data_IF_589137373934
#
_entry.id   IF_589137373934
#
_cell.length_a   1.000
_cell.length_b   1.000
_cell.length_c   1.000
_cell.angle_alpha   90.00
_cell.angle_beta   90.00
_cell.angle_gamma   90.00
#
_symmetry.space_group_name_H-M   'P 1'
#
loop_
_entity.id
_entity.type
_entity.pdbx_description
1 polymer ?
#
# COMPACT_ATOMS: atom_id res chain seq x y z
N UNK A 1 15.08 7.66 6.88
CA UNK A 1 13.65 7.47 7.46
C UNK A 1 12.78 8.48 6.72
N UNK A 2 11.53 7.17 6.35
CA UNK A 2 10.41 8.07 5.36
C UNK A 2 9.32 8.35 6.45
N UNK A 3 9.30 9.75 6.01
CA UNK A 3 8.44 10.90 7.00
C UNK A 3 6.95 10.96 5.70
N UNK A 4 5.96 11.21 6.74
CA UNK A 4 4.84 11.64 6.06
C UNK A 4 4.87 12.49 4.71
N UNK A 5 5.77 13.74 5.31
CA UNK A 5 5.88 15.08 4.26
C UNK A 5 6.79 14.58 3.14
N UNK A 6 7.76 13.61 3.40
CA UNK A 6 8.95 13.30 2.49
C UNK A 6 8.79 12.13 1.69
N UNK A 7 7.28 11.38 1.60
CA UNK A 7 7.17 10.26 0.82
C UNK A 7 6.26 10.42 -0.17
N UNK A 8 6.13 10.17 -1.43
CA UNK A 8 5.40 9.79 -2.60
C UNK A 8 4.74 9.09 -3.21
N UNK A 9 3.56 8.58 -3.10
CA UNK A 9 2.62 7.34 -3.74
C UNK A 9 3.40 6.85 -5.09
N UNK A 10 3.75 5.83 -4.96
CA UNK A 10 4.24 5.02 -6.13
C UNK A 10 3.36 4.12 -7.15
N UNK A 11 2.38 4.07 -6.65
CA UNK A 11 1.86 2.87 -6.93
C UNK A 11 0.38 2.57 -6.33
N UNK A 12 -0.65 2.24 -6.86
CA UNK A 12 -2.08 1.35 -5.98
C UNK A 12 -2.58 0.41 -6.38
N UNK A 13 -2.46 -0.75 -6.23
CA UNK A 13 -2.83 -1.98 -6.36
C UNK A 13 -3.67 -2.92 -5.52
N UNK A 14 -4.67 -3.51 -6.30
CA UNK A 14 -5.19 -4.66 -5.29
C UNK A 14 -5.10 -5.84 -5.60
N UNK A 15 -4.30 -6.90 -5.95
CA UNK A 15 -3.32 -7.64 -6.93
C UNK A 15 -2.26 -7.62 -5.53
N UNK A 16 -2.21 -8.93 -4.74
CA UNK A 16 -1.19 -9.03 -3.59
C UNK A 16 0.09 -9.46 -3.91
N UNK A 17 0.28 -10.08 -5.13
CA UNK A 17 1.30 -10.72 -5.72
C UNK A 17 2.10 -9.61 -6.55
N UNK A 18 1.56 -8.77 -7.11
CA UNK A 18 2.00 -7.58 -7.77
C UNK A 18 2.66 -6.89 -6.44
N UNK A 19 1.73 -6.58 -5.59
CA UNK A 19 1.95 -6.38 -4.58
C UNK A 19 3.65 -6.73 -4.09
N UNK A 20 3.97 -7.69 -3.67
CA UNK A 20 4.86 -8.71 -3.03
C UNK A 20 6.11 -8.25 -4.40
N UNK A 21 6.01 -8.36 -5.52
CA UNK A 21 6.85 -7.79 -7.06
C UNK A 21 7.57 -6.83 -6.29
N UNK A 22 6.95 -5.50 -6.32
CA UNK A 22 7.38 -3.93 -6.46
C UNK A 22 8.26 -4.35 -4.49
N UNK A 23 7.35 -4.79 -3.77
CA UNK A 23 8.18 -4.77 -2.64
C UNK A 23 9.75 -5.60 -2.91
N UNK A 24 9.65 -6.38 -3.81
CA UNK A 24 10.87 -7.26 -3.91
C UNK A 24 11.84 -6.23 -4.33
N UNK A 25 11.38 -5.95 -5.72
CA UNK A 25 12.31 -4.92 -6.17
C UNK A 25 12.41 -4.08 -5.62
N UNK A 26 11.74 -2.95 -5.00
CA UNK A 26 12.43 -1.91 -4.06
C UNK A 26 13.31 -2.23 -2.98
N UNK A 27 13.41 -3.45 -2.00
CA UNK A 27 14.16 -3.74 -1.36
C UNK A 27 15.26 -4.23 -2.27
N UNK A 28 15.80 -5.02 -3.05
CA UNK A 28 16.61 -5.15 -4.21
C UNK A 28 17.19 -3.86 -4.48
N UNK A 29 16.51 -3.12 -4.67
CA UNK A 29 17.48 -1.78 -5.17
C UNK A 29 17.98 -0.52 -3.64
N UNK A 30 17.53 -1.05 -2.47
CA UNK A 30 18.07 -0.82 -1.33
C UNK A 30 17.04 0.72 -1.23
N UNK A 31 15.66 0.79 -1.90
CA UNK A 31 14.80 2.25 -1.87
C UNK A 31 13.81 1.80 -0.76
N UNK A 32 14.09 3.04 0.12
CA UNK A 32 13.15 2.61 1.54
C UNK A 32 11.39 3.47 1.01
N UNK A 33 10.93 1.96 1.05
CA UNK A 33 9.36 2.10 1.00
C UNK A 33 8.96 2.18 2.36
N UNK A 34 7.11 1.98 2.05
CA UNK A 34 6.04 2.07 3.05
C UNK A 34 5.08 1.45 2.48
N UNK A 35 4.61 0.74 2.78
CA UNK A 35 3.16 0.23 2.20
C UNK A 35 2.17 0.08 3.15
N UNK A 36 0.68 0.45 2.79
CA UNK A 36 -0.28 0.94 3.55
C UNK A 36 -1.13 0.27 2.52
N UNK A 37 -1.67 -0.97 3.88
CA UNK A 37 -3.33 -1.89 3.20
C UNK A 37 -3.94 -0.84 3.77
N UNK A 38 -5.31 -0.67 3.00
CA UNK A 38 -6.80 -0.30 3.00
C UNK A 38 -7.69 -1.17 2.76
N UNK A 39 -8.50 -1.52 3.48
CA UNK A 39 -9.73 -2.62 3.12
C UNK A 39 -10.78 -1.48 3.03
N UNK A 40 -10.98 -1.81 2.02
CA UNK A 40 -12.06 -1.11 1.38
C UNK A 40 -13.48 -1.19 1.93
N UNK A 41 -14.15 -2.62 2.74
CA UNK A 41 -14.97 -2.88 3.68
C UNK A 41 -15.11 -2.14 4.56
N UNK A 42 -13.88 -1.42 5.03
CA UNK A 42 -14.04 -0.66 6.41
C UNK A 42 -14.30 0.94 6.16
N UNK A 43 -14.98 0.80 5.27
CA UNK A 43 -15.23 2.34 5.14
C UNK A 43 -16.56 2.80 6.08
N UNK A 44 -16.11 2.49 7.24
CA UNK A 44 -17.48 2.81 8.02
C UNK A 44 -16.47 3.54 9.12
N UNK A 45 -16.58 4.87 9.08
CA UNK A 45 -16.25 5.86 10.23
C UNK A 45 -15.29 5.76 10.88
N UNK A 46 -13.81 6.58 10.45
CA UNK A 46 -13.47 6.86 12.52
C UNK A 46 -12.58 5.95 12.66
N UNK A 47 -11.29 5.07 12.52
CA UNK A 47 -11.24 4.25 13.50
C UNK A 47 -9.77 4.63 14.32
N UNK A 48 -10.30 5.31 14.84
CA UNK A 48 -9.90 5.53 16.63
C UNK A 48 -11.08 4.65 17.52
N UNK A 49 -11.33 3.26 16.94
CA UNK A 49 -11.62 2.56 18.25
C UNK A 49 -11.67 1.08 17.88
N UNK A 50 -10.55 0.08 17.90
CA UNK A 50 -11.27 -1.77 18.48
C UNK A 50 -12.77 -1.86 18.25
N UNK A 51 -13.19 -2.72 17.86
CA UNK A 51 -13.97 -3.90 17.74
C UNK A 51 -15.82 -3.90 16.81
N UNK A 52 -15.37 -4.91 16.61
CA UNK A 52 -17.18 -5.48 16.20
C UNK A 52 -17.74 -4.87 15.43
N UNK A 53 -17.89 -5.01 14.00
CA UNK A 53 -19.44 -5.74 13.26
C UNK A 53 -18.99 -6.13 12.37
N UNK A 54 -20.02 -7.31 12.56
CA UNK A 54 -19.69 -8.54 11.06
C UNK A 54 -19.81 -7.93 10.12
N UNK A 55 -19.13 -9.05 9.23
CA UNK A 55 -19.41 -8.82 7.59
C UNK A 55 -20.07 -9.94 7.37
N UNK A 56 -20.95 -9.87 7.16
CA UNK A 56 -22.02 -11.02 6.37
C UNK A 56 -22.50 -11.08 4.90
N UNK A 57 -21.69 -11.50 4.21
CA UNK A 57 -22.38 -11.34 2.72
C UNK A 57 -21.00 -10.36 1.56
N UNK A 58 -19.99 -10.47 1.84
CA UNK A 58 -19.17 -9.57 1.15
C UNK A 58 -18.44 -10.65 0.36
N UNK A 59 -17.69 -10.49 -0.71
CA UNK A 59 -17.15 -11.38 -2.00
C UNK A 59 -15.65 -10.32 -1.06
N UNK A 60 -14.98 -11.48 -0.64
CA UNK A 60 -13.73 -11.14 -0.47
C UNK A 60 -12.20 -11.35 -1.16
N UNK A 61 -12.78 -11.30 -2.53
CA UNK A 61 -12.03 -11.29 -3.33
C UNK A 61 -11.20 -10.09 -3.98
N UNK A 62 -11.66 -8.82 -3.63
CA UNK A 62 -11.24 -7.16 -4.19
C UNK A 62 -11.39 -5.96 -3.00
N UNK A 63 -10.97 -6.85 -1.49
CA UNK A 63 -11.55 -6.12 -0.58
C UNK A 63 -10.12 -5.34 -0.01
N UNK A 64 -8.94 -5.33 -0.69
CA UNK A 64 -7.96 -4.88 0.00
C UNK A 64 -7.11 -4.13 -0.92
N UNK A 65 -6.80 -2.95 -1.14
CA UNK A 65 -5.86 -2.19 -1.59
C UNK A 65 -4.76 -1.48 -0.82
N UNK A 66 -3.71 -1.62 -1.84
CA UNK A 66 -2.01 -1.89 -1.06
C UNK A 66 -1.57 -0.41 -1.77
N UNK A 67 -1.27 0.48 -1.38
CA UNK A 67 -0.71 1.59 -1.26
C UNK A 67 0.77 1.78 -1.10
N UNK A 68 1.89 1.55 -2.23
CA UNK A 68 2.92 1.93 -1.68
C UNK A 68 3.83 2.98 -1.91
N UNK A 69 4.19 3.67 -1.15
CA UNK A 69 4.79 5.10 -0.81
C UNK A 69 6.31 4.65 -1.11
N UNK A 70 7.20 5.72 -1.63
CA UNK A 70 8.86 6.06 -1.53
C UNK A 70 9.07 7.43 -1.30
N UNK A 71 10.74 7.46 -0.94
CA UNK A 71 10.86 8.90 -0.64
C UNK A 71 10.77 9.48 -2.07
N UNK A 72 10.40 10.67 -1.95
CA UNK A 72 10.31 11.97 -3.44
C UNK A 72 11.23 11.91 -4.25
N UNK A 73 12.66 11.62 -3.26
CA UNK A 73 14.47 11.60 -3.93
C UNK A 73 14.25 10.03 -5.22
N UNK A 74 13.66 9.40 -4.29
CA UNK A 74 13.91 7.80 -5.42
C UNK A 74 12.83 7.65 -6.04
N UNK A 75 11.67 8.40 -6.12
CA UNK A 75 10.71 8.28 -7.27
C UNK A 75 10.67 7.99 -8.55
N UNK A 76 11.65 8.87 -9.21
CA UNK A 76 11.75 8.45 -10.43
C UNK A 76 12.59 7.02 -10.55
N UNK A 77 13.75 6.46 -9.64
CA UNK A 77 14.04 5.33 -9.94
C UNK A 77 13.27 4.13 -9.68
N UNK A 78 12.18 4.28 -8.47
CA UNK A 78 11.24 3.23 -8.45
C UNK A 78 10.08 3.30 -9.90
N UNK A 79 10.16 4.60 -9.94
CA UNK A 79 9.08 4.57 -11.01
C UNK A 79 9.75 4.18 -12.19
N UNK A 80 11.02 3.86 -12.70
CA UNK A 80 11.44 3.12 -13.73
C UNK A 80 11.74 1.71 -13.76
N UNK A 81 11.78 1.15 -12.77
CA UNK A 81 12.37 0.18 -11.83
C UNK A 81 10.48 -0.57 -12.04
N UNK A 82 9.31 -0.38 -12.09
CA UNK A 82 8.15 -0.82 -12.20
C UNK A 82 7.92 -0.85 -13.73
N UNK A 83 7.41 -2.23 -13.99
CA UNK A 83 6.92 -1.47 -15.46
C UNK A 83 5.41 -2.31 -15.53
#
# INVERSE_FOLDING_TARGET
MLTIFNRKELIVTMDIHRQAEIRDVLAQNGINYTVKTKNLQNSGALDSQRGRIGNMGINQDYSYEYKIYVHKKDYETARGLIK
#
